data_IF_262409956060
#
_entry.id   IF_262409956060
#
_cell.length_a   1.000
_cell.length_b   1.000
_cell.length_c   1.000
_cell.angle_alpha   90.00
_cell.angle_beta   90.00
_cell.angle_gamma   90.00
#
_symmetry.space_group_name_H-M   'P 1'
#
loop_
_entity.id
_entity.type
_entity.pdbx_description
1 polymer ?
#
# COMPACT_ATOMS: atom_id res chain seq x y z
N UNK A 1 -6.34 -10.67 44.96
CA UNK A 1 -6.22 -10.77 43.87
C UNK A 1 -7.32 -10.12 42.52
N UNK A 2 -8.52 -9.91 43.41
CA UNK A 2 -10.36 -9.97 42.52
C UNK A 2 -10.68 -8.51 41.99
N UNK A 3 -9.38 -7.39 42.47
CA UNK A 3 -9.47 -6.09 42.08
C UNK A 3 -9.05 -5.68 40.21
N UNK A 4 -8.29 -6.40 39.68
CA UNK A 4 -7.46 -6.42 38.78
C UNK A 4 -8.54 -7.08 37.26
N UNK A 5 -9.10 -7.82 37.34
CA UNK A 5 -10.46 -8.33 36.72
C UNK A 5 -11.26 -7.26 35.58
N UNK A 6 -12.41 -6.48 36.47
CA UNK A 6 -12.46 -5.25 35.95
C UNK A 6 -11.64 -4.53 35.17
N UNK A 7 -10.50 -4.06 35.65
CA UNK A 7 -9.99 -3.61 34.76
C UNK A 7 -9.17 -3.74 33.48
N UNK A 8 -8.98 -5.41 33.33
CA UNK A 8 -8.15 -6.22 32.39
C UNK A 8 -9.59 -6.40 31.62
N UNK A 9 -11.15 -6.84 32.02
CA UNK A 9 -12.19 -6.67 30.96
C UNK A 9 -12.34 -5.36 30.24
N UNK A 10 -12.15 -4.05 31.00
CA UNK A 10 -11.85 -2.79 30.21
C UNK A 10 -11.33 -2.35 29.11
N UNK A 11 -9.91 -3.03 29.65
CA UNK A 11 -8.86 -2.51 28.80
C UNK A 11 -8.78 -3.91 27.51
N UNK A 12 -9.34 -5.07 27.45
CA UNK A 12 -9.76 -5.84 26.72
C UNK A 12 -11.06 -5.08 25.21
N UNK A 13 -12.15 -4.72 26.23
CA UNK A 13 -13.15 -4.26 25.36
C UNK A 13 -12.52 -2.92 24.73
N UNK A 14 -11.94 -1.85 25.21
CA UNK A 14 -11.49 -0.93 24.36
C UNK A 14 -10.51 -1.13 23.47
N UNK A 15 -9.44 -2.23 23.86
CA UNK A 15 -8.43 -2.88 22.57
C UNK A 15 -9.67 -3.39 21.53
N UNK A 16 -10.07 -3.96 21.84
CA UNK A 16 -11.04 -4.74 20.95
C UNK A 16 -11.78 -3.64 19.85
N UNK A 17 -12.61 -2.48 20.51
CA UNK A 17 -12.95 -1.50 19.83
C UNK A 17 -12.17 -0.92 18.97
N UNK A 18 -11.00 -0.39 19.36
CA UNK A 18 -10.01 0.09 18.88
C UNK A 18 -9.55 -0.36 17.44
N UNK A 19 -8.74 -1.77 17.85
CA UNK A 19 -8.53 -2.66 16.71
C UNK A 19 -9.61 -2.65 15.24
N UNK A 20 -10.69 -3.06 15.39
CA UNK A 20 -12.12 -2.82 14.43
C UNK A 20 -12.21 -1.39 14.04
N UNK A 21 -11.94 -0.35 15.07
CA UNK A 21 -11.76 0.92 14.36
C UNK A 21 -10.37 1.00 13.11
N UNK A 22 -9.51 0.22 13.45
CA UNK A 22 -8.30 0.58 12.68
C UNK A 22 -8.42 0.14 11.59
N UNK A 23 -9.24 -1.82 11.96
CA UNK A 23 -9.06 -2.18 10.47
C UNK A 23 -10.39 -1.48 9.81
N UNK A 24 -11.16 -1.24 9.84
CA UNK A 24 -12.49 -0.38 9.45
C UNK A 24 -11.92 0.57 8.74
N UNK A 25 -10.70 1.35 9.32
CA UNK A 25 -10.17 2.86 8.53
C UNK A 25 -9.48 2.03 7.38
N UNK A 26 -8.51 0.93 7.75
CA UNK A 26 -7.51 0.54 6.76
C UNK A 26 -8.58 0.03 5.22
N UNK A 27 -9.23 -1.13 5.65
CA UNK A 27 -9.78 -1.05 4.37
C UNK A 27 -11.14 0.02 4.01
N UNK A 28 -11.35 1.39 4.44
CA UNK A 28 -12.39 2.01 3.16
C UNK A 28 -11.01 3.00 3.09
N UNK A 29 -9.77 3.22 3.26
CA UNK A 29 -8.40 3.73 2.30
C UNK A 29 -8.42 2.99 1.04
N UNK A 30 -8.14 1.40 1.40
CA UNK A 30 -7.57 0.83 0.26
C UNK A 30 -9.34 0.76 -0.66
N UNK A 31 -10.38 0.74 0.03
CA UNK A 31 -11.79 1.26 -1.12
C UNK A 31 -11.88 2.67 -2.34
N UNK A 32 -11.12 3.50 -1.25
CA UNK A 32 -10.86 4.94 -1.97
C UNK A 32 -9.81 5.01 -2.64
N UNK A 33 -8.47 4.52 -2.40
CA UNK A 33 -7.30 4.47 -3.07
C UNK A 33 -7.89 3.80 -4.59
N UNK A 34 -8.46 2.21 -4.76
CA UNK A 34 -9.12 1.79 -5.35
C UNK A 34 -9.91 2.53 -6.55
N UNK A 35 -10.56 3.42 -5.79
CA UNK A 35 -11.73 4.39 -6.90
C UNK A 35 -10.88 5.28 -7.54
N UNK A 36 -10.39 5.94 -6.25
CA UNK A 36 -9.26 7.23 -6.91
C UNK A 36 -8.39 6.86 -8.54
N UNK A 37 -7.68 5.30 -8.14
CA UNK A 37 -7.12 4.98 -9.60
C UNK A 37 -7.58 4.36 -10.70
N UNK A 38 -8.84 3.83 -10.03
CA UNK A 38 -9.93 3.48 -11.43
C UNK A 38 -10.31 4.94 -11.92
N UNK A 39 -11.04 5.76 -11.45
CA UNK A 39 -11.12 6.81 -11.82
C UNK A 39 -9.98 8.07 -12.56
N UNK A 40 -8.54 7.72 -12.34
CA UNK A 40 -7.29 7.97 -12.89
C UNK A 40 -7.09 7.30 -14.35
N UNK A 41 -7.31 5.83 -14.07
CA UNK A 41 -7.13 4.95 -14.94
C UNK A 41 -8.07 5.31 -16.09
N UNK A 42 -9.43 5.65 -16.18
CA UNK A 42 -10.64 5.81 -17.25
C UNK A 42 -10.24 7.25 -17.73
N UNK A 43 -9.52 8.10 -17.17
CA UNK A 43 -9.68 9.58 -17.62
C UNK A 43 -8.69 9.50 -18.12
N UNK A 44 -7.19 8.80 -18.16
CA UNK A 44 -6.13 8.91 -18.63
C UNK A 44 -6.46 8.07 -20.15
N UNK A 45 -7.43 6.40 -19.91
CA UNK A 45 -7.52 6.25 -21.53
C UNK A 45 -8.42 6.93 -22.35
N UNK A 46 -9.09 7.85 -21.73
CA UNK A 46 -9.96 8.51 -22.54
C UNK A 46 -8.94 9.43 -23.17
N UNK A 47 -8.03 10.31 -22.76
CA UNK A 47 -7.55 11.77 -23.08
C UNK A 47 -6.00 10.99 -23.91
N UNK A 48 -5.56 9.65 -24.09
CA UNK A 48 -4.60 9.31 -24.78
C UNK A 48 -4.97 8.04 -25.54
N UNK A 49 -5.56 8.65 -26.74
CA UNK A 49 -6.03 7.35 -27.71
C UNK A 49 -5.00 7.08 -28.48
N UNK A 50 -3.69 7.15 -28.23
CA UNK A 50 -2.30 6.86 -28.99
C UNK A 50 -1.18 7.21 -28.60
N UNK A 51 -0.71 7.19 -27.14
CA UNK A 51 0.71 7.13 -26.42
C UNK A 51 0.23 6.16 -24.89
N UNK A 52 1.72 5.91 -24.84
CA UNK A 52 1.73 4.96 -24.06
C UNK A 52 1.21 5.31 -22.43
N UNK A 53 0.48 4.48 -21.86
CA UNK A 53 -0.59 4.85 -21.03
C UNK A 53 -0.26 5.02 -19.93
N UNK A 54 0.37 6.20 -18.94
CA UNK A 54 1.08 6.41 -17.73
C UNK A 54 0.56 5.68 -16.76
N UNK A 55 0.34 4.00 -16.58
CA UNK A 55 0.27 3.09 -15.80
C UNK A 55 0.70 3.39 -14.57
N UNK A 56 2.22 4.26 -14.18
CA UNK A 56 3.12 4.16 -13.44
C UNK A 56 2.30 5.15 -12.22
N UNK A 57 1.59 6.03 -12.73
CA UNK A 57 0.96 7.16 -12.15
C UNK A 57 -0.11 6.73 -10.99
N UNK A 58 -0.71 5.66 -11.61
CA UNK A 58 -2.05 5.40 -11.48
C UNK A 58 -1.49 4.34 -10.12
N UNK A 59 -0.39 3.46 -10.72
CA UNK A 59 0.25 2.48 -9.66
C UNK A 59 0.76 3.40 -8.61
N UNK A 60 1.24 4.04 -8.57
CA UNK A 60 2.02 5.19 -7.09
C UNK A 60 0.89 5.54 -6.44
N UNK A 61 -0.09 6.26 -7.08
CA UNK A 61 -1.47 7.14 -6.40
C UNK A 61 -2.28 5.54 -5.63
N UNK A 62 -1.83 4.90 -5.81
CA UNK A 62 -3.06 3.76 -5.52
C UNK A 62 -1.87 2.93 -4.07
N UNK A 63 -0.77 2.88 -4.83
CA UNK A 63 0.18 2.53 -3.70
C UNK A 63 0.49 3.37 -2.71
N UNK A 64 0.10 4.90 -2.44
CA UNK A 64 0.28 5.75 -0.94
C UNK A 64 -0.99 5.42 -0.53
N UNK A 65 -1.92 4.70 -1.26
CA UNK A 65 -3.16 4.90 -0.27
C UNK A 65 -3.53 3.03 0.40
N UNK A 66 -2.61 2.43 -0.20
CA UNK A 66 -2.37 0.97 0.05
C UNK A 66 -1.41 1.41 1.36
N UNK A 67 -0.43 2.48 1.39
CA UNK A 67 0.88 2.06 2.17
C UNK A 67 -0.07 2.76 3.63
N UNK A 68 -1.03 3.85 3.74
CA UNK A 68 -1.76 4.11 4.38
C UNK A 68 -2.63 3.50 5.35
N UNK A 69 -2.93 2.19 4.54
CA UNK A 69 -4.21 1.02 5.34
C UNK A 69 -3.26 0.00 5.86
N UNK A 70 -2.08 -0.15 5.04
CA UNK A 70 -1.45 -1.02 5.93
C UNK A 70 -0.50 -0.26 7.22
N UNK A 71 -0.63 0.79 7.31
CA UNK A 71 0.02 1.58 8.72
C UNK A 71 -1.32 1.60 10.18
N UNK A 72 -2.32 1.43 9.72
CA UNK A 72 -3.62 1.37 10.73
C UNK A 72 -3.67 -0.03 10.79
N UNK A 73 -3.48 -1.19 9.77
CA UNK A 73 -3.65 -1.95 10.25
C UNK A 73 -2.43 -2.81 10.80
N UNK A 74 -1.18 -2.50 10.90
CA UNK A 74 -0.55 -2.30 11.73
C UNK A 74 -0.45 -2.13 12.90
N UNK A 75 -1.10 -0.86 13.28
CA UNK A 75 -1.91 -0.19 14.69
C UNK A 75 -2.46 -1.37 14.96
N UNK A 76 -3.27 -1.68 14.46
CA UNK A 76 -4.52 -2.83 15.20
C UNK A 76 -3.86 -3.78 15.62
N UNK A 77 -3.00 -4.58 14.70
CA UNK A 77 -2.19 -5.37 14.98
C UNK A 77 -1.33 -6.04 16.20
N UNK A 78 -0.79 -4.46 16.07
CA UNK A 78 -0.03 -4.19 17.68
C UNK A 78 -0.69 -4.23 18.90
N UNK A 79 -1.84 -3.45 18.71
CA UNK A 79 -2.78 -3.20 19.62
C UNK A 79 -3.81 -4.22 20.27
N UNK A 80 -4.15 -5.38 19.46
CA UNK A 80 -4.19 -6.70 19.61
C UNK A 80 -3.25 -7.67 20.10
N UNK A 81 -2.06 -7.29 19.72
CA UNK A 81 -1.18 -8.63 20.39
C UNK A 81 -1.24 -7.82 21.95
N UNK A 82 -1.29 -6.57 22.07
CA UNK A 82 -0.57 -6.26 23.98
C UNK A 82 -1.81 -6.75 24.62
N UNK A 83 -3.36 -7.00 24.25
CA UNK A 83 -4.27 -7.60 25.25
C UNK A 83 -3.90 -8.91 25.14
N UNK A 84 -3.76 -9.94 24.57
CA UNK A 84 -3.42 -11.24 24.31
C UNK A 84 -2.49 -11.72 23.49
N UNK A 85 -1.16 -11.96 24.00
CA UNK A 85 0.06 -12.14 23.17
C UNK A 85 0.20 -13.63 22.72
N UNK A 86 -1.37 -14.12 21.55
CA UNK A 86 -0.63 -15.46 20.98
C UNK A 86 0.20 -15.42 20.04
N UNK A 87 1.20 -16.14 20.11
CA UNK A 87 2.47 -16.43 19.19
C UNK A 87 1.82 -16.93 17.71
N UNK A 88 0.59 -16.61 17.52
CA UNK A 88 -0.13 -16.54 15.98
C UNK A 88 -0.33 -15.73 15.50
N UNK A 89 -0.51 -14.63 16.12
CA UNK A 89 -0.64 -12.88 15.77
C UNK A 89 0.96 -12.22 15.55
N UNK A 90 1.79 -12.77 16.44
CA UNK A 90 2.97 -12.43 15.79
C UNK A 90 3.76 -13.07 14.77
N UNK A 91 3.25 -13.74 14.37
CA UNK A 91 3.62 -14.58 13.17
C UNK A 91 2.83 -13.91 11.66
N UNK A 92 1.71 -13.42 12.03
CA UNK A 92 0.66 -12.31 11.27
C UNK A 92 1.72 -11.55 11.17
N UNK A 93 1.55 -10.53 11.82
CA UNK A 93 2.55 -9.67 12.07
C UNK A 93 3.85 -9.43 11.24
N UNK A 94 4.74 -10.62 10.93
CA UNK A 94 5.89 -11.12 10.38
C UNK A 94 5.25 -11.36 8.98
N UNK A 95 4.42 -11.74 8.45
CA UNK A 95 3.99 -12.51 7.25
C UNK A 95 3.35 -10.99 6.63
N UNK A 96 2.80 -10.50 7.27
CA UNK A 96 2.25 -8.92 6.67
C UNK A 96 3.61 -8.02 6.08
N UNK A 97 3.92 -7.97 7.02
CA UNK A 97 5.85 -7.03 7.12
C UNK A 97 6.19 -7.56 5.40
N UNK A 98 6.67 -9.37 5.58
CA UNK A 98 7.04 -9.86 4.40
C UNK A 98 6.30 -9.29 3.06
N UNK A 99 5.31 -9.71 2.88
CA UNK A 99 4.80 -9.51 1.93
C UNK A 99 4.52 -7.71 1.63
N UNK A 100 4.66 -6.79 2.30
CA UNK A 100 4.66 -5.36 2.07
C UNK A 100 6.16 -5.51 1.57
N UNK A 101 6.91 -6.04 1.94
CA UNK A 101 8.69 -5.93 1.45
C UNK A 101 8.04 -6.27 0.21
N UNK A 102 8.00 -7.29 -0.20
CA UNK A 102 7.95 -8.26 -1.81
C UNK A 102 7.01 -7.41 -2.45
N UNK A 103 6.34 -6.82 -2.39
CA UNK A 103 5.05 -6.08 -2.98
C UNK A 103 5.47 -4.65 -3.71
N UNK A 104 6.37 -4.06 -2.62
CA UNK A 104 7.27 -2.65 -2.52
C UNK A 104 8.29 -2.70 -3.60
N UNK A 105 9.17 -3.60 -3.27
CA UNK A 105 10.01 -4.05 -4.13
C UNK A 105 9.99 -4.59 -5.61
N UNK A 106 8.92 -5.84 -5.55
CA UNK A 106 8.24 -6.22 -6.74
C UNK A 106 7.98 -4.78 -7.76
N UNK A 107 7.15 -3.75 -7.35
CA UNK A 107 6.71 -2.86 -8.07
C UNK A 107 7.99 -1.79 -8.30
N UNK A 108 8.85 -1.54 -7.13
CA UNK A 108 10.09 -0.51 -7.94
C UNK A 108 11.10 -1.46 -8.79
N UNK A 109 11.24 -2.40 -8.48
CA UNK A 109 12.15 -3.35 -9.85
C UNK A 109 11.87 -3.54 -10.94
N UNK A 110 10.06 -3.43 -11.03
CA UNK A 110 9.44 -3.20 -12.76
C UNK A 110 9.30 -1.95 -12.65
N UNK A 111 9.36 -0.81 -12.28
CA UNK A 111 9.71 0.80 -12.53
C UNK A 111 10.97 1.27 -12.73
N UNK A 112 11.91 0.12 -12.34
CA UNK A 112 13.46 0.97 -12.73
C UNK A 112 13.85 0.24 -14.25
N UNK A 113 13.04 -0.92 -13.97
CA UNK A 113 13.01 -1.65 -15.27
C UNK A 113 12.52 -0.95 -16.89
N UNK A 114 11.44 -0.41 -16.24
CA UNK A 114 10.82 0.61 -17.15
C UNK A 114 11.70 1.58 -17.59
N UNK A 115 11.50 2.47 -16.46
CA UNK A 115 12.29 3.66 -16.68
C UNK A 115 13.86 3.55 -17.28
N UNK A 116 14.68 2.42 -17.40
CA UNK A 116 16.21 1.73 -18.08
C UNK A 116 15.74 1.97 -19.43
N UNK A 117 14.43 1.56 -19.61
CA UNK A 117 14.34 1.11 -21.08
C UNK A 117 13.84 2.47 -21.92
N UNK A 118 13.38 3.13 -21.32
CA UNK A 118 12.95 4.83 -22.06
C UNK A 118 14.29 5.73 -22.26
N UNK A 119 15.02 5.79 -21.08
CA UNK A 119 16.43 6.56 -21.19
C UNK A 119 17.26 6.05 -22.20
N UNK A 120 16.85 4.30 -22.81
CA UNK A 120 17.86 3.97 -23.92
C UNK A 120 17.27 4.50 -25.22
N UNK A 121 15.77 4.70 -24.98
CA UNK A 121 14.67 4.99 -26.22
C UNK A 121 15.02 6.04 -26.50
N UNK A 122 15.33 7.55 -25.94
CA UNK A 122 15.71 8.54 -26.30
C UNK A 122 16.94 8.89 -26.65
N UNK A 123 17.92 7.92 -26.21
CA UNK A 123 19.44 8.17 -26.47
C UNK A 123 19.84 7.74 -28.05
N UNK A 124 18.91 6.67 -28.39
CA UNK A 124 18.85 6.21 -29.86
C UNK A 124 18.01 7.05 -30.50
N UNK A 125 16.80 7.79 -29.75
CA UNK A 125 16.30 8.86 -30.42
C UNK A 125 17.05 10.23 -30.65
N UNK A 126 18.25 10.83 -30.44
CA UNK A 126 19.05 12.09 -30.34
C UNK A 126 19.77 11.90 -32.37
N UNK A 127 18.90 11.91 -33.15
CA UNK A 127 20.02 11.57 -34.75
C UNK A 127 21.37 12.80 -34.77
N UNK A 128 21.96 12.39 -35.11
CA UNK A 128 23.37 12.37 -35.38
C UNK A 128 23.15 13.45 -36.92
N UNK A 129 22.01 14.00 -37.01
CA UNK A 129 21.73 14.74 -38.84
C UNK A 129 21.39 16.10 -38.64
N UNK A 130 22.49 16.83 -37.75
CA UNK A 130 22.74 18.14 -38.07
C UNK A 130 24.31 18.91 -38.70
N UNK A 131 24.86 17.49 -38.96
CA UNK A 131 26.66 18.38 -39.35
C UNK A 131 26.57 17.93 -40.77
N UNK A 132 26.09 18.69 -42.20
CA UNK A 132 26.02 18.23 -42.98
C UNK A 132 26.21 19.59 -44.05
#
# INVERSE_FOLDING_TARGET
MVWLEPLEQLLEEIVLLTTFCLEAISVLCVVVGLFKAARLATRLNRQHRGQEFPFNQVRLRFGLWLALALEFQLGADILSTTVAPTTQDLIKLALIAVIRTFLNYFLGKEMATEMALERERQQHQLPGDVVG
#
